data_IF_314664296991
#
_entry.id   IF_314664296991
#
_cell.length_a   1.000
_cell.length_b   1.000
_cell.length_c   1.000
_cell.angle_alpha   90.00
_cell.angle_beta   90.00
_cell.angle_gamma   90.00
#
_symmetry.space_group_name_H-M   'P 1'
#
loop_
_entity.id
_entity.type
_entity.pdbx_description
1 polymer ?
#
# COMPACT_ATOMS: atom_id res chain seq x y z
N UNK A 1 -26.80 15.96 -11.69
CA UNK A 1 -26.74 14.53 -10.64
C UNK A 1 -24.98 14.40 -10.70
N UNK A 2 -24.49 14.80 -9.25
CA UNK A 2 -23.52 14.14 -8.69
C UNK A 2 -23.75 12.18 -9.11
N UNK A 3 -23.04 11.82 -9.83
CA UNK A 3 -22.69 9.86 -9.92
C UNK A 3 -23.12 9.21 -8.55
N UNK A 4 -23.86 7.92 -8.75
CA UNK A 4 -23.99 7.66 -7.57
C UNK A 4 -23.33 7.31 -7.32
N UNK A 5 -22.92 7.22 -5.84
CA UNK A 5 -21.38 6.61 -5.13
C UNK A 5 -21.41 5.32 -5.63
N UNK A 6 -20.80 4.75 -6.36
CA UNK A 6 -20.37 3.28 -6.71
C UNK A 6 -20.18 2.77 -5.15
N UNK A 7 -20.89 2.07 -4.36
CA UNK A 7 -20.80 1.13 -3.27
C UNK A 7 -19.15 0.22 -4.01
N UNK A 8 -17.94 0.80 -3.61
CA UNK A 8 -16.92 -0.19 -3.74
C UNK A 8 -17.14 -1.42 -3.23
N UNK A 9 -16.92 -2.86 -4.08
CA UNK A 9 -17.42 -3.96 -3.95
C UNK A 9 -16.57 -4.94 -2.80
N UNK A 10 -16.12 -3.75 -2.34
CA UNK A 10 -14.82 -4.43 -1.22
C UNK A 10 -15.38 -4.53 -0.03
N UNK A 11 -16.18 -3.40 0.78
CA UNK A 11 -16.57 -3.57 1.97
C UNK A 11 -18.11 -4.33 2.01
N UNK A 12 -17.95 -4.88 3.09
CA UNK A 12 -19.39 -5.88 3.75
C UNK A 12 -20.53 -4.88 3.17
N UNK A 13 -21.79 -4.85 2.91
CA UNK A 13 -22.91 -4.26 2.77
C UNK A 13 -23.89 -3.85 3.83
N UNK A 14 -24.64 -3.38 3.94
CA UNK A 14 -24.91 -3.42 5.27
C UNK A 14 -26.41 -4.21 6.00
N UNK A 15 -26.61 -5.20 5.10
CA UNK A 15 -27.48 -6.19 5.54
C UNK A 15 -26.19 -7.66 6.35
N UNK A 16 -25.28 -7.93 5.14
CA UNK A 16 -24.12 -8.19 6.15
C UNK A 16 -23.58 -7.85 7.35
N UNK A 17 -23.61 -6.69 7.46
CA UNK A 17 -22.74 -5.48 8.92
C UNK A 17 -23.87 -6.17 9.74
N UNK A 18 -25.04 -5.68 9.65
CA UNK A 18 -26.28 -6.32 10.13
C UNK A 18 -26.34 -7.41 11.09
N UNK A 19 -26.25 -8.58 9.89
CA UNK A 19 -26.21 -9.79 10.64
C UNK A 19 -25.15 -10.51 11.56
N UNK A 20 -24.19 -9.46 11.25
CA UNK A 20 -22.77 -9.83 12.03
C UNK A 20 -22.67 -8.95 13.64
N UNK A 21 -23.41 -7.86 13.54
CA UNK A 21 -24.06 -7.27 14.73
C UNK A 21 -24.61 -8.16 15.64
N UNK A 22 -25.94 -8.46 14.79
CA UNK A 22 -26.93 -9.28 15.84
C UNK A 22 -26.23 -10.34 16.47
N UNK A 23 -25.20 -11.04 15.54
CA UNK A 23 -24.65 -11.91 16.00
C UNK A 23 -23.57 -11.75 16.84
N UNK A 24 -23.05 -10.64 16.70
CA UNK A 24 -22.31 -10.01 17.94
C UNK A 24 -22.97 -9.84 19.44
N UNK A 25 -24.48 -10.07 18.96
CA UNK A 25 -25.59 -9.10 20.32
C UNK A 25 -26.09 -10.06 20.94
N UNK A 26 -25.54 -11.64 20.61
CA UNK A 26 -25.96 -12.91 20.75
C UNK A 26 -27.02 -14.14 19.94
N UNK A 27 -27.19 -13.02 18.96
CA UNK A 27 -28.37 -14.09 18.02
C UNK A 27 -27.73 -15.58 17.65
N UNK A 28 -28.15 -16.44 17.55
CA UNK A 28 -27.56 -17.75 17.02
C UNK A 28 -27.00 -17.54 15.30
N UNK A 29 -26.63 -18.00 14.62
CA UNK A 29 -25.69 -17.63 13.78
C UNK A 29 -27.01 -17.84 12.38
N UNK A 30 -27.81 -19.03 12.81
CA UNK A 30 -29.22 -19.08 12.18
C UNK A 30 -30.01 -17.95 11.95
N UNK A 31 -30.52 -17.44 13.42
CA UNK A 31 -31.44 -16.54 13.52
C UNK A 31 -30.42 -15.37 13.17
N UNK A 32 -29.65 -14.46 12.62
CA UNK A 32 -28.87 -13.43 12.56
C UNK A 32 -29.54 -13.51 11.31
N UNK A 33 -28.49 -14.30 10.14
CA UNK A 33 -28.45 -14.80 8.67
C UNK A 33 -30.09 -14.88 8.30
N UNK A 34 -30.61 -15.78 8.42
CA UNK A 34 -32.48 -15.63 8.35
C UNK A 34 -32.96 -14.56 8.53
N UNK A 35 -32.66 -13.55 9.46
CA UNK A 35 -33.54 -12.26 9.80
C UNK A 35 -32.59 -10.86 8.59
N UNK A 36 -31.25 -11.14 8.25
CA UNK A 36 -31.22 -9.85 7.33
C UNK A 36 -30.08 -10.68 5.84
N UNK A 37 -30.36 -11.42 5.67
CA UNK A 37 -29.68 -11.96 4.65
C UNK A 37 -30.41 -13.93 3.78
N UNK A 38 -31.97 -13.55 4.16
CA UNK A 38 -32.80 -14.86 4.24
C UNK A 38 -32.62 -15.12 2.47
N UNK A 39 -32.62 -14.05 1.80
CA UNK A 39 -32.95 -13.95 0.41
C UNK A 39 -30.88 -14.33 -0.44
N UNK A 40 -30.54 -14.26 0.17
CA UNK A 40 -28.88 -14.56 0.11
C UNK A 40 -28.05 -15.87 -0.01
N UNK A 41 -28.83 -16.45 1.37
CA UNK A 41 -29.09 -17.63 1.63
C UNK A 41 -28.72 -19.14 0.47
N UNK A 42 -28.07 -19.68 -0.52
CA UNK A 42 -27.73 -20.18 -0.75
C UNK A 42 -28.47 -21.81 -0.63
N UNK A 43 -28.97 -23.14 -1.10
CA UNK A 43 -29.29 -24.17 -0.47
C UNK A 43 -28.14 -24.66 -0.67
N UNK A 44 -27.61 -25.29 0.63
CA UNK A 44 -26.28 -25.67 1.28
C UNK A 44 -25.68 -24.60 1.54
N UNK A 45 -25.83 -23.30 2.25
CA UNK A 45 -24.64 -22.50 2.97
C UNK A 45 -25.07 -22.49 4.16
N UNK A 46 -23.90 -23.02 4.86
CA UNK A 46 -23.90 -22.94 6.49
C UNK A 46 -24.13 -21.17 6.96
N UNK A 47 -25.02 -21.00 7.60
CA UNK A 47 -25.34 -19.60 8.61
C UNK A 47 -23.72 -19.02 9.13
N UNK A 48 -23.07 -20.08 10.05
CA UNK A 48 -21.94 -19.99 10.43
C UNK A 48 -20.73 -19.56 9.75
N UNK A 49 -20.76 -20.15 8.27
CA UNK A 49 -20.01 -20.13 7.12
C UNK A 49 -20.21 -18.90 6.66
N UNK A 50 -21.19 -18.06 6.41
CA UNK A 50 -21.41 -16.85 5.72
C UNK A 50 -20.77 -16.05 6.71
N UNK A 51 -21.47 -15.67 8.01
CA UNK A 51 -20.65 -15.01 8.97
C UNK A 51 -18.70 -14.66 9.19
N UNK A 52 -18.33 -16.34 9.28
CA UNK A 52 -16.96 -16.68 9.35
C UNK A 52 -16.63 -16.16 7.82
N UNK A 53 -16.96 -15.37 6.59
CA UNK A 53 -16.82 -15.25 5.77
C UNK A 53 -16.40 -13.91 5.53
N UNK A 54 -17.74 -13.24 6.07
CA UNK A 54 -18.31 -11.69 6.43
C UNK A 54 -16.97 -11.53 7.62
N UNK A 55 -16.41 -12.08 8.49
CA UNK A 55 -15.59 -11.55 9.17
C UNK A 55 -13.96 -11.93 8.53
N UNK A 56 -13.73 -12.60 7.56
CA UNK A 56 -12.92 -13.05 6.97
C UNK A 56 -12.21 -11.80 5.95
N UNK A 57 -13.39 -11.49 5.24
CA UNK A 57 -13.60 -10.20 4.46
C UNK A 57 -12.55 -9.09 5.18
N UNK A 58 -13.47 -8.96 6.33
CA UNK A 58 -13.06 -7.44 7.57
C UNK A 58 -11.66 -7.78 7.54
N UNK A 59 -11.40 -8.78 8.36
CA UNK A 59 -10.18 -8.73 8.46
C UNK A 59 -8.67 -8.58 7.10
N UNK A 60 -9.39 -9.06 6.33
CA UNK A 60 -8.61 -9.00 4.97
C UNK A 60 -8.65 -7.58 4.65
N UNK A 61 -9.28 -6.81 4.48
CA UNK A 61 -9.58 -5.44 4.26
C UNK A 61 -8.53 -4.60 5.29
N UNK A 62 -8.72 -4.82 6.20
CA UNK A 62 -8.05 -4.34 7.86
C UNK A 62 -6.40 -4.58 7.34
N UNK A 63 -6.47 -5.96 7.18
CA UNK A 63 -5.01 -6.16 6.30
C UNK A 63 -4.10 -4.99 5.03
N UNK A 64 -5.34 -4.85 3.86
CA UNK A 64 -4.76 -4.32 2.91
C UNK A 64 -4.96 -2.59 3.69
N UNK A 65 -5.41 -2.33 4.25
CA UNK A 65 -5.41 -1.05 5.13
C UNK A 65 -4.21 -0.67 6.10
N UNK A 66 -3.28 -1.65 6.55
CA UNK A 66 -2.09 -1.53 7.15
C UNK A 66 -2.87 -1.76 8.76
N UNK A 67 -4.06 -2.51 8.70
CA UNK A 67 -4.20 -2.10 10.25
C UNK A 67 -4.39 -3.45 10.69
N UNK A 68 -3.62 -4.26 11.16
CA UNK A 68 -3.43 -5.50 11.60
C UNK A 68 -4.24 -5.46 13.20
N UNK A 69 -3.91 -4.59 14.22
CA UNK A 69 -5.07 -4.27 15.01
C UNK A 69 -6.03 -4.31 14.60
N UNK A 70 -6.73 -4.07 13.71
CA UNK A 70 -8.09 -4.06 13.58
C UNK A 70 -8.22 -5.68 13.20
N UNK A 71 -7.22 -5.88 12.29
CA UNK A 71 -7.54 -7.14 11.48
C UNK A 71 -7.75 -8.66 12.83
N UNK A 72 -7.00 -8.28 13.85
CA UNK A 72 -7.17 -9.27 14.79
C UNK A 72 -8.47 -9.41 15.73
N UNK A 73 -8.58 -8.35 15.35
CA UNK A 73 -10.62 -8.35 16.72
C UNK A 73 -11.33 -9.01 16.02
N UNK A 74 -11.42 -9.57 14.26
CA UNK A 74 -12.14 -10.30 13.81
C UNK A 74 -11.64 -11.89 13.32
N UNK A 75 -10.58 -12.42 14.07
CA UNK A 75 -9.55 -13.61 14.66
C UNK A 75 -9.66 -14.31 15.74
N UNK A 76 -11.32 -14.90 15.94
CA UNK A 76 -11.52 -14.85 17.14
C UNK A 76 -12.59 -16.59 17.02
N UNK A 77 -12.34 -17.54 18.17
CA UNK A 77 -13.30 -18.33 18.18
C UNK A 77 -14.82 -17.51 18.29
N UNK A 78 -15.78 -18.59 18.01
CA UNK A 78 -17.73 -18.61 17.87
C UNK A 78 -17.80 -17.86 19.41
N UNK A 79 -17.33 -18.65 20.58
CA UNK A 79 -17.38 -18.51 21.82
C UNK A 79 -17.30 -17.30 22.32
N UNK A 80 -16.06 -16.20 21.72
CA UNK A 80 -15.74 -15.25 22.37
C UNK A 80 -16.31 -13.97 21.74
N UNK A 81 -17.47 -14.52 21.33
CA UNK A 81 -18.14 -13.53 20.58
C UNK A 81 -18.73 -12.45 20.88
N UNK A 82 -19.52 -12.66 22.50
CA UNK A 82 -19.68 -11.44 23.30
C UNK A 82 -18.69 -10.50 23.70
N UNK A 83 -17.62 -11.45 24.16
CA UNK A 83 -16.72 -10.78 24.94
C UNK A 83 -16.06 -10.04 23.73
N UNK A 84 -16.04 -10.00 22.56
CA UNK A 84 -15.52 -8.85 21.24
C UNK A 84 -16.44 -8.23 20.74
N UNK A 85 -17.94 -8.50 21.15
CA UNK A 85 -19.12 -7.38 20.43
C UNK A 85 -18.52 -6.22 19.67
N UNK A 86 -18.44 -5.39 21.46
CA UNK A 86 -17.78 -3.75 21.45
C UNK A 86 -16.45 -3.52 20.68
N UNK A 87 -15.16 -4.35 20.90
CA UNK A 87 -14.52 -4.02 19.95
C UNK A 87 -14.52 -4.20 18.22
N UNK A 88 -15.60 -5.45 17.73
CA UNK A 88 -15.55 -5.96 16.84
C UNK A 88 -16.68 -4.80 16.21
N UNK A 89 -17.45 -4.54 16.66
CA UNK A 89 -18.81 -2.90 16.27
C UNK A 89 -17.54 -1.72 15.89
N UNK A 90 -16.58 -1.17 16.86
CA UNK A 90 -15.87 0.16 17.15
C UNK A 90 -14.80 -0.25 15.80
N UNK A 91 -14.08 -1.80 15.15
CA UNK A 91 -13.52 -2.32 14.28
C UNK A 91 -14.44 -2.05 12.45
N UNK A 92 -15.81 -2.03 12.91
CA UNK A 92 -16.31 -1.96 11.67
C UNK A 92 -16.77 -0.24 11.59
N UNK A 93 -16.95 0.54 12.17
CA UNK A 93 -17.07 1.61 12.22
C UNK A 93 -15.56 2.16 11.51
N UNK A 94 -14.60 2.24 12.48
CA UNK A 94 -13.02 2.42 12.10
C UNK A 94 -13.10 1.78 10.52
N UNK A 95 -13.12 0.79 9.92
CA UNK A 95 -12.75 0.89 8.88
C UNK A 95 -13.59 0.99 7.50
N UNK A 96 -15.24 1.48 8.11
CA UNK A 96 -15.95 2.17 7.14
C UNK A 96 -15.35 3.86 6.69
N UNK A 97 -14.96 4.03 7.90
CA UNK A 97 -13.97 5.60 7.27
C UNK A 97 -12.75 6.00 6.97
N UNK A 98 -12.12 4.59 6.93
CA UNK A 98 -10.60 4.91 6.98
C UNK A 98 -10.20 4.56 5.53
N UNK A 99 -9.44 6.11 5.41
CA UNK A 99 -9.30 5.73 3.57
C UNK A 99 -7.93 4.04 3.53
N UNK A 100 -7.88 4.22 2.05
CA UNK A 100 -6.61 3.43 1.97
C UNK A 100 -5.71 4.17 1.94
N UNK A 101 -4.35 3.40 2.63
CA UNK A 101 -3.07 3.96 3.13
C UNK A 101 -2.45 4.14 1.54
N UNK A 102 -2.20 5.76 1.60
CA UNK A 102 -1.08 6.12 0.51
C UNK A 102 0.19 6.03 0.64
N UNK A 103 0.65 5.43 -0.23
CA UNK A 103 2.34 4.94 0.39
C UNK A 103 3.01 6.28 0.20
N UNK A 104 4.05 6.72 0.82
CA UNK A 104 5.05 7.34 0.88
C UNK A 104 6.07 7.63 1.03
N UNK A 105 7.05 7.61 0.24
CA UNK A 105 8.42 7.62 -0.14
C UNK A 105 9.14 7.12 0.72
N UNK A 106 9.25 7.28 2.38
CA UNK A 106 9.88 6.42 3.47
C UNK A 106 9.44 5.44 3.37
N UNK A 107 8.09 4.78 2.63
CA UNK A 107 7.75 3.52 3.28
C UNK A 107 8.74 2.53 2.80
N UNK A 108 9.11 1.17 3.29
CA UNK A 108 9.83 -0.40 3.14
C UNK A 108 8.78 -0.53 1.99
N UNK A 109 9.43 -1.21 0.85
CA UNK A 109 8.84 -1.81 -0.13
C UNK A 109 8.68 -3.40 0.19
N UNK A 110 8.89 -4.00 1.22
CA UNK A 110 7.95 -5.05 1.49
C UNK A 110 6.53 -4.58 1.93
N UNK A 111 6.45 -3.31 2.48
CA UNK A 111 5.00 -3.16 2.60
C UNK A 111 3.97 -2.95 0.96
N UNK A 112 4.59 -3.09 0.43
CA UNK A 112 3.90 -2.89 -1.28
C UNK A 112 4.27 -3.67 -2.24
N UNK A 113 5.07 -4.36 -2.33
CA UNK A 113 5.75 -4.77 -3.30
C UNK A 113 5.61 -7.22 -3.19
N UNK A 114 5.12 -7.05 -3.96
CA UNK A 114 5.59 -9.00 -3.64
C UNK A 114 6.69 -8.98 -2.88
N UNK A 115 6.66 -10.04 -2.16
CA UNK A 115 7.87 -10.03 -1.47
C UNK A 115 9.33 -10.82 -2.25
N UNK A 116 9.09 -11.88 -3.55
CA UNK A 116 10.20 -12.49 -4.57
C UNK A 116 10.72 -10.90 -4.97
N UNK A 117 10.01 -9.86 -5.26
CA UNK A 117 10.47 -8.79 -5.90
C UNK A 117 11.68 -7.73 -4.80
N UNK A 118 11.13 -7.75 -3.30
CA UNK A 118 11.57 -7.29 -1.79
C UNK A 118 12.93 -7.98 -2.30
N UNK A 119 12.72 -9.25 -2.30
CA UNK A 119 13.87 -9.83 -2.16
C UNK A 119 15.01 -9.68 -2.51
N UNK A 120 14.88 -9.78 -4.05
CA UNK A 120 15.61 -8.84 -5.71
C UNK A 120 16.19 -7.58 -4.97
N UNK A 121 15.16 -6.59 -4.95
CA UNK A 121 15.61 -5.12 -4.47
C UNK A 121 16.53 -4.91 -3.47
N UNK A 122 16.49 -5.64 -2.27
CA UNK A 122 16.95 -5.63 -1.28
C UNK A 122 18.39 -6.08 -1.21
N UNK A 123 18.60 -7.34 -1.97
CA UNK A 123 19.74 -7.77 -2.29
C UNK A 123 20.36 -6.45 -3.34
N UNK A 124 20.02 -5.64 -4.04
CA UNK A 124 20.31 -4.52 -4.62
C UNK A 124 20.53 -3.13 -3.85
N UNK A 125 20.18 -3.38 -3.07
CA UNK A 125 19.98 -2.25 -1.78
C UNK A 125 19.44 -1.09 -1.67
N UNK A 126 18.60 -1.78 -2.22
CA UNK A 126 16.80 -0.51 -2.24
C UNK A 126 15.82 -1.26 -1.21
N UNK A 127 15.53 -0.35 -0.58
CA UNK A 127 14.98 -0.87 0.76
C UNK A 127 13.56 -0.21 1.14
N UNK A 128 14.09 1.18 0.57
CA UNK A 128 12.64 2.03 0.40
C UNK A 128 11.88 2.69 -0.80
N UNK A 129 10.42 2.89 -0.97
CA UNK A 129 10.06 3.44 -2.27
C UNK A 129 11.17 4.83 -2.63
N UNK A 130 12.07 5.35 -1.91
CA UNK A 130 12.75 6.47 -2.54
C UNK A 130 13.57 5.71 -3.44
N UNK A 131 14.36 4.78 -2.53
CA UNK A 131 15.45 4.12 -3.38
C UNK A 131 14.97 3.45 -4.53
N UNK A 132 14.23 2.98 -5.10
CA UNK A 132 13.39 2.52 -5.85
C UNK A 132 13.06 3.73 -6.89
N UNK A 133 12.36 4.76 -6.58
CA UNK A 133 12.31 6.32 -7.49
C UNK A 133 13.48 6.46 -7.87
N UNK A 134 14.54 6.47 -7.22
CA UNK A 134 15.44 7.27 -7.83
C UNK A 134 16.01 6.80 -8.84
N UNK A 135 16.06 5.10 -8.86
CA UNK A 135 16.82 4.25 -9.62
C UNK A 135 16.35 3.86 -10.81
N UNK A 136 14.85 4.08 -10.44
CA UNK A 136 13.81 3.44 -11.95
C UNK A 136 13.87 4.76 -13.07
N UNK A 137 13.92 6.00 -13.19
CA UNK A 137 13.69 6.72 -14.03
C UNK A 137 14.30 7.14 -15.49
N UNK A 138 15.72 6.45 -15.03
CA UNK A 138 16.37 6.69 -16.28
C UNK A 138 16.67 5.82 -17.68
N UNK A 139 16.02 5.04 -17.59
CA UNK A 139 16.68 3.47 -18.27
C UNK A 139 15.00 3.08 -18.59
N UNK A 140 14.85 2.54 -20.34
CA UNK A 140 13.61 1.86 -20.72
C UNK A 140 13.68 0.39 -20.36
N UNK A 141 14.73 -0.31 -19.77
CA UNK A 141 14.47 -1.22 -18.93
C UNK A 141 15.51 -1.47 -17.80
N UNK A 142 14.77 -0.86 -16.70
CA UNK A 142 15.97 -0.32 -15.43
C UNK A 142 16.29 -1.64 -14.96
N UNK A 143 15.29 -2.69 -15.05
CA UNK A 143 15.36 -3.81 -14.02
C UNK A 143 16.49 -5.24 -14.63
N UNK A 144 16.86 -4.67 -15.83
CA UNK A 144 17.42 -5.59 -16.51
C UNK A 144 19.40 -5.23 -15.57
N UNK A 145 19.08 -4.30 -14.65
CA UNK A 145 20.78 -3.94 -14.18
C UNK A 145 20.50 -4.49 -12.78
N UNK A 146 19.66 -5.24 -12.62
CA UNK A 146 18.88 -5.74 -10.94
C UNK A 146 18.69 -7.23 -11.04
N UNK A 147 19.56 -8.03 -10.90
CA UNK A 147 20.01 -9.63 -10.83
C UNK A 147 18.69 -9.86 -10.57
N UNK A 148 18.03 -10.92 -11.06
CA UNK A 148 17.31 -11.08 -10.40
C UNK A 148 15.59 -10.83 -11.10
N UNK A 149 15.34 -9.60 -11.12
CA UNK A 149 14.04 -9.03 -11.39
C UNK A 149 14.06 -9.38 -12.47
N UNK A 150 12.78 -9.83 -12.73
CA UNK A 150 11.74 -10.10 -14.03
C UNK A 150 11.16 -9.20 -14.86
N UNK A 151 11.04 -9.37 -15.84
CA UNK A 151 10.07 -8.30 -16.48
C UNK A 151 8.85 -7.68 -16.00
N UNK A 152 8.12 -9.18 -15.70
CA UNK A 152 6.60 -8.84 -15.08
C UNK A 152 6.46 -8.60 -13.44
N UNK A 153 7.47 -8.49 -12.74
CA UNK A 153 7.86 -7.74 -11.65
C UNK A 153 8.34 -6.16 -11.91
N UNK A 154 8.91 -6.32 -12.66
CA UNK A 154 9.11 -4.71 -13.15
C UNK A 154 7.97 -4.18 -13.63
N UNK A 155 6.57 -4.69 -14.32
CA UNK A 155 5.49 -4.17 -14.89
C UNK A 155 4.96 -3.94 -13.91
N UNK A 156 4.40 -4.34 -12.83
CA UNK A 156 4.23 -4.63 -11.83
C UNK A 156 4.05 -3.59 -10.62
N UNK A 157 5.52 -3.41 -10.55
CA UNK A 157 6.08 -1.73 -9.63
C UNK A 157 5.57 -0.90 -11.06
N UNK A 158 5.73 -1.01 -12.14
CA UNK A 158 5.55 0.42 -13.11
C UNK A 158 3.98 0.78 -12.90
N UNK A 159 3.11 -0.54 -13.00
CA UNK A 159 1.72 -0.45 -12.29
C UNK A 159 1.40 0.29 -11.41
N UNK A 160 2.08 -0.09 -10.26
CA UNK A 160 1.84 0.44 -8.73
C UNK A 160 2.42 2.06 -8.80
N UNK A 161 3.61 2.23 -9.21
CA UNK A 161 3.59 3.79 -9.74
C UNK A 161 2.96 4.46 -10.61
N UNK A 162 2.55 4.04 -11.42
CA UNK A 162 1.42 4.54 -12.47
C UNK A 162 0.23 4.80 -11.46
N UNK A 163 -0.15 4.54 -10.47
CA UNK A 163 -1.90 4.80 -10.25
C UNK A 163 -0.95 5.61 -8.63
N UNK A 164 0.33 5.78 -8.74
CA UNK A 164 0.42 6.90 -7.85
C UNK A 164 1.91 7.83 -7.93
N UNK A 165 1.10 8.65 -8.54
CA UNK A 165 1.84 9.62 -9.43
C UNK A 165 2.53 10.60 -8.46
N UNK A 166 1.88 10.95 -7.82
CA UNK A 166 2.80 11.73 -6.40
C UNK A 166 3.70 11.01 -5.71
N UNK A 167 4.26 9.91 -5.52
CA UNK A 167 5.20 9.28 -4.74
C UNK A 167 6.54 9.86 -6.09
N UNK A 168 6.26 9.61 -7.27
CA UNK A 168 7.33 9.98 -8.27
C UNK A 168 7.77 11.20 -8.69
N UNK A 169 6.60 12.31 -7.76
CA UNK A 169 6.30 13.77 -8.10
C UNK A 169 7.30 13.83 -6.35
N UNK A 170 7.17 13.64 -5.22
CA UNK A 170 7.66 13.80 -4.34
C UNK A 170 9.30 13.68 -4.15
N UNK A 171 9.61 12.35 -4.86
CA UNK A 171 10.68 11.49 -4.94
C UNK A 171 11.63 12.96 -5.66
N UNK A 172 11.53 12.93 -6.88
CA UNK A 172 11.82 13.66 -7.82
C UNK A 172 12.01 15.28 -7.03
N UNK A 173 10.93 15.95 -5.98
CA UNK A 173 11.28 17.19 -5.69
C UNK A 173 12.43 16.92 -4.37
N UNK A 174 12.85 15.43 -3.81
CA UNK A 174 13.58 15.19 -2.72
C UNK A 174 14.97 15.04 -3.73
N UNK A 175 15.12 14.70 -5.00
CA UNK A 175 16.14 14.82 -5.68
C UNK A 175 17.00 16.08 -5.69
N UNK A 176 16.04 16.86 -6.61
CA UNK A 176 16.27 18.56 -7.02
C UNK A 176 16.89 19.31 -5.54
N UNK A 177 16.00 18.71 -4.71
CA UNK A 177 16.83 19.34 -3.42
C UNK A 177 17.85 18.61 -2.59
N UNK A 178 18.65 17.57 -3.22
CA UNK A 178 19.79 16.88 -2.67
C UNK A 178 20.59 17.54 -3.62
N UNK A 179 20.58 17.63 -5.19
CA UNK A 179 21.55 17.94 -5.94
C UNK A 179 22.16 19.47 -6.16
N UNK A 180 23.63 19.53 -5.41
CA UNK A 180 24.06 20.76 -5.16
C UNK A 180 23.57 21.03 -6.34
N UNK A 181 24.13 22.79 -6.56
CA UNK A 181 24.26 23.06 -8.04
C UNK A 181 25.51 23.27 -8.51
N UNK A 182 26.11 22.20 -9.05
CA UNK A 182 27.10 21.38 -9.87
C UNK A 182 27.36 22.36 -11.06
N UNK A 183 26.42 22.70 -11.94
CA UNK A 183 26.19 23.35 -13.09
C UNK A 183 25.96 24.51 -12.90
N UNK A 184 27.39 25.21 -12.32
CA UNK A 184 27.04 27.24 -12.59
C UNK A 184 27.30 27.32 -13.63
N UNK A 185 26.59 28.61 -14.45
CA UNK A 185 26.69 29.06 -15.39
C UNK A 185 28.70 29.41 -15.74
N UNK A 186 28.68 29.48 -16.80
CA UNK A 186 30.63 29.49 -17.33
C UNK A 186 31.34 31.37 -16.34
N UNK A 187 30.32 32.09 -15.86
CA UNK A 187 30.57 33.22 -15.49
C UNK A 187 30.73 33.37 -14.37
N UNK A 188 30.48 31.95 -13.46
CA UNK A 188 30.55 31.90 -11.74
C UNK A 188 31.55 30.44 -11.60
N UNK A 189 32.40 29.87 -12.96
CA UNK A 189 33.15 28.78 -12.47
C UNK A 189 34.27 29.39 -12.07
N UNK A 190 34.32 29.15 -10.72
CA UNK A 190 35.72 29.14 -9.70
C UNK A 190 36.94 27.89 -10.13
N UNK A 191 37.80 28.33 -10.67
CA UNK A 191 38.41 27.43 -10.90
C UNK A 191 39.51 27.30 -9.71
N UNK A 192 39.91 25.92 -8.81
CA UNK A 192 41.06 25.78 -8.39
C UNK A 192 42.06 26.45 -8.95
N UNK A 193 43.13 27.09 -7.78
CA UNK A 193 43.92 27.55 -7.72
C UNK A 193 45.09 27.29 -8.66
N UNK A 194 45.33 25.36 -8.63
CA UNK A 194 46.02 25.20 -8.68
C UNK A 194 46.12 24.88 -10.30
N UNK A 195 44.78 25.16 -10.93
CA UNK A 195 45.00 25.43 -12.35
C UNK A 195 44.06 26.32 -13.38
N UNK A 196 43.99 27.80 -12.56
CA UNK A 196 44.36 28.72 -13.01
C UNK A 196 45.01 29.88 -14.15
N UNK A 197 46.63 28.85 -14.27
CA UNK A 197 46.86 29.74 -15.11
C UNK A 197 48.08 30.90 -14.51
N UNK A 198 47.74 31.48 -13.15
CA UNK A 198 48.23 32.55 -12.80
C UNK A 198 49.93 32.75 -12.91
N UNK A 199 50.74 31.30 -12.18
CA UNK A 199 51.65 31.04 -12.24
C UNK A 199 52.83 30.87 -13.78
N UNK A 200 51.55 31.27 -14.70
CA UNK A 200 52.89 30.39 -15.98
C UNK A 200 53.21 29.28 -16.76
N UNK A 201 52.38 28.49 -15.92
CA UNK A 201 52.70 26.95 -15.89
C UNK A 201 52.02 26.17 -17.00
N UNK A 202 51.19 27.06 -17.37
CA UNK A 202 50.17 26.52 -18.26
C UNK A 202 49.66 26.69 -19.72
N UNK A 203 51.10 27.31 -20.31
CA UNK A 203 50.90 28.26 -21.66
C UNK A 203 51.03 27.37 -22.66
N UNK A 204 50.43 27.03 -23.71
CA UNK A 204 50.74 26.31 -24.93
C UNK A 204 51.88 26.58 -24.99
N UNK A 205 52.89 25.69 -25.93
CA UNK A 205 54.17 25.96 -26.72
C UNK A 205 53.88 26.82 -27.77
#
# INVERSE_FOLDING_TARGET
MPPPIAISPEFPDNASLAALRAWYAGLSARAAVERYLNDRKADGASSRGMLGQIRRRLSEMARRRQREDLAVVFEHSAGERIRRARAASQAIEALRVLPLPAPLISDDIATWLPSRAVRVLRAYGIATLADLTVRIPRRRRWWSAVPGLGQMSAREIEAFFAQHPQLTERARALIVATTPNTVVPWEQLRLPHEIDGSQGTFRAP
#
